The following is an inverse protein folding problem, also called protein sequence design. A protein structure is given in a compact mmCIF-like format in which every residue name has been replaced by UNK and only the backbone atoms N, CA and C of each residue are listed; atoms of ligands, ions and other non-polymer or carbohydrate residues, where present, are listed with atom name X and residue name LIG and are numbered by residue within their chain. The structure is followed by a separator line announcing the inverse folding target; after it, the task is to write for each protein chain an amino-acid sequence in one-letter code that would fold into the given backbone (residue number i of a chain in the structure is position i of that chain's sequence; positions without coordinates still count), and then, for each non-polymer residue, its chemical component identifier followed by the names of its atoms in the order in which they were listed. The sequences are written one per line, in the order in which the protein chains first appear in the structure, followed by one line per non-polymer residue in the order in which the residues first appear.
data_IF_515454820968
#
_entry.id   IF_515454820968
#
_cell.length_a   1.000
_cell.length_b   1.000
_cell.length_c   1.000
_cell.angle_alpha   90.00
_cell.angle_beta   90.00
_cell.angle_gamma   90.00
#
_symmetry.space_group_name_H-M   'P 1'
#
loop_
_entity.id
_entity.type
_entity.pdbx_description
1 polymer ?
#
# COMPACT_ATOMS: atom_id res chain seq x y z
N UNK A 1 -24.39 -33.14 -42.31
CA UNK A 1 -24.17 -32.41 -40.90
C UNK A 1 -24.17 -31.23 -41.25
N UNK A 2 -25.35 -30.23 -41.51
CA UNK A 2 -25.20 -28.48 -41.69
C UNK A 2 -24.93 -28.32 -39.85
N UNK A 3 -23.52 -27.30 -40.01
CA UNK A 3 -22.86 -26.54 -38.93
C UNK A 3 -24.17 -25.25 -38.58
N UNK A 4 -24.09 -24.95 -37.72
CA UNK A 4 -25.09 -23.83 -36.79
C UNK A 4 -24.15 -22.50 -37.15
N UNK A 5 -24.21 -22.08 -38.41
CA UNK A 5 -23.89 -20.22 -37.73
C UNK A 5 -24.10 -19.91 -36.53
N UNK A 6 -23.41 -19.19 -35.58
CA UNK A 6 -24.05 -18.04 -34.87
C UNK A 6 -23.42 -16.84 -34.97
N UNK A 7 -24.00 -15.95 -36.07
CA UNK A 7 -24.06 -14.64 -35.67
C UNK A 7 -24.19 -13.60 -34.45
N UNK A 8 -23.12 -13.56 -33.90
CA UNK A 8 -22.91 -12.27 -32.74
C UNK A 8 -22.91 -11.36 -33.00
N UNK A 9 -23.99 -10.45 -32.66
CA UNK A 9 -24.04 -8.90 -32.88
C UNK A 9 -23.63 -7.93 -31.80
N UNK A 10 -22.62 -7.44 -31.83
CA UNK A 10 -22.04 -6.59 -30.80
C UNK A 10 -22.64 -5.36 -31.06
N UNK A 11 -23.22 -4.51 -29.92
CA UNK A 11 -23.49 -3.26 -29.69
C UNK A 11 -22.33 -2.64 -28.96
N UNK A 12 -21.88 -1.63 -30.02
CA UNK A 12 -20.51 -0.51 -29.63
C UNK A 12 -21.51 0.10 -28.37
N UNK A 13 -21.10 -0.25 -26.99
CA UNK A 13 -21.03 0.80 -26.25
C UNK A 13 -20.44 1.91 -25.89
N UNK A 14 -20.84 3.31 -25.92
CA UNK A 14 -20.49 4.16 -26.30
C UNK A 14 -20.53 5.03 -24.90
N UNK A 15 -19.65 4.65 -24.38
CA UNK A 15 -19.03 5.35 -23.30
C UNK A 15 -18.46 7.16 -23.18
N UNK A 16 -19.52 8.16 -22.48
CA UNK A 16 -19.68 9.26 -23.08
C UNK A 16 -17.94 9.53 -22.18
N UNK A 17 -17.04 10.08 -22.69
CA UNK A 17 -16.06 10.45 -22.10
C UNK A 17 -16.30 11.56 -21.14
N UNK A 18 -15.98 11.67 -20.11
CA UNK A 18 -16.63 13.34 -19.06
C UNK A 18 -15.21 13.72 -19.37
N UNK A 19 -15.56 15.20 -19.59
CA UNK A 19 -15.09 16.41 -19.95
C UNK A 19 -13.67 16.65 -18.40
N UNK A 20 -12.53 16.11 -18.74
CA UNK A 20 -11.99 16.22 -17.27
C UNK A 20 -11.61 17.65 -17.32
N UNK A 21 -12.01 18.90 -17.02
CA UNK A 21 -10.81 20.00 -16.26
C UNK A 21 -9.79 19.71 -15.52
N UNK A 22 -8.81 19.45 -15.97
CA UNK A 22 -7.41 19.83 -15.69
C UNK A 22 -7.05 21.13 -14.87
N UNK A 23 -7.31 20.93 -13.54
CA UNK A 23 -7.56 22.53 -12.56
C UNK A 23 -6.06 21.77 -12.26
N UNK A 24 -4.84 22.71 -11.92
CA UNK A 24 -3.38 22.68 -11.23
C UNK A 24 -3.87 22.44 -10.29
N UNK A 25 -3.29 21.47 -9.33
CA UNK A 25 -3.44 21.00 -7.78
C UNK A 25 -2.24 21.58 -6.86
N UNK A 26 -2.01 22.51 -5.85
CA UNK A 26 -0.77 23.25 -5.14
C UNK A 26 -0.92 21.46 -4.11
N UNK A 27 0.07 20.30 -4.72
CA UNK A 27 -0.10 19.25 -3.81
C UNK A 27 0.51 19.41 -2.63
N UNK A 28 0.92 20.20 -2.13
CA UNK A 28 1.34 20.78 -0.91
C UNK A 28 0.54 21.23 0.12
N UNK A 29 -0.64 21.86 -0.28
CA UNK A 29 -2.24 22.51 0.29
C UNK A 29 -3.14 21.17 0.14
N UNK A 30 -3.18 20.22 -0.81
CA UNK A 30 -3.85 19.05 -1.29
C UNK A 30 -3.90 18.51 -0.05
N UNK A 31 -2.49 17.97 0.62
CA UNK A 31 -1.85 16.67 1.28
C UNK A 31 -2.60 17.28 2.87
N UNK A 32 -2.25 18.68 3.07
CA UNK A 32 -2.39 19.36 4.28
C UNK A 32 -4.35 18.99 4.63
N UNK A 33 -4.99 19.62 3.18
CA UNK A 33 -6.37 19.28 3.17
C UNK A 33 -6.55 18.29 3.62
N UNK A 34 -6.37 16.87 2.76
CA UNK A 34 -6.51 15.55 3.29
C UNK A 34 -6.02 15.21 4.68
N UNK A 35 -5.07 15.82 5.08
CA UNK A 35 -5.05 15.49 6.36
C UNK A 35 -5.72 16.00 7.57
N UNK A 36 -6.44 17.51 7.26
CA UNK A 36 -7.41 18.34 8.25
C UNK A 36 -8.98 17.29 8.10
N UNK A 37 -9.35 16.73 6.71
CA UNK A 37 -10.77 15.84 6.51
C UNK A 37 -10.67 14.77 7.03
N UNK A 38 -9.02 14.42 7.54
CA UNK A 38 -9.16 12.95 7.72
C UNK A 38 -10.22 12.29 8.86
N UNK A 39 -11.11 12.74 10.05
CA UNK A 39 -11.96 12.32 11.15
C UNK A 39 -13.50 12.87 9.91
N UNK A 40 -13.39 13.16 8.85
CA UNK A 40 -14.51 13.41 7.96
C UNK A 40 -14.15 12.00 7.08
N UNK A 41 -13.35 11.70 6.35
CA UNK A 41 -13.05 10.72 5.87
C UNK A 41 -13.49 9.39 6.28
N UNK A 42 -12.71 9.02 7.47
CA UNK A 42 -12.38 7.92 7.77
C UNK A 42 -13.23 7.34 9.30
N UNK A 43 -13.94 6.20 8.87
CA UNK A 43 -14.31 5.82 10.50
C UNK A 43 -14.07 6.11 11.27
N UNK A 44 -15.14 6.84 12.46
CA UNK A 44 -15.14 7.28 13.96
C UNK A 44 -15.44 6.49 15.03
N UNK A 45 -16.05 5.17 14.22
CA UNK A 45 -16.26 3.94 15.20
C UNK A 45 -15.22 2.91 14.89
N UNK A 46 -15.75 1.92 16.22
CA UNK A 46 -15.26 0.95 15.55
C UNK A 46 -15.91 0.16 14.93
N UNK A 47 -15.06 -1.22 14.55
CA UNK A 47 -15.59 -2.35 13.63
C UNK A 47 -15.45 -3.27 13.36
N UNK A 48 -15.71 -4.27 13.31
CA UNK A 48 -15.74 -6.15 13.25
C UNK A 48 -15.64 -6.28 11.52
N UNK A 49 -14.60 -7.10 11.18
CA UNK A 49 -13.87 -6.90 10.08
C UNK A 49 -13.43 -8.23 9.77
N UNK A 50 -13.53 -9.22 8.83
CA UNK A 50 -13.39 -10.49 8.47
C UNK A 50 -12.38 -10.56 7.13
N UNK A 51 -11.20 -10.65 7.51
CA UNK A 51 -10.01 -10.37 6.74
C UNK A 51 -9.50 -11.61 6.56
N UNK A 52 -8.84 -11.73 5.25
CA UNK A 52 -8.17 -13.03 4.29
C UNK A 52 -6.80 -12.56 4.14
N UNK A 53 -6.07 -13.15 4.76
CA UNK A 53 -4.42 -13.20 4.90
C UNK A 53 -3.79 -13.91 4.05
N UNK A 54 -2.83 -13.65 3.20
CA UNK A 54 -2.07 -14.22 2.51
C UNK A 54 -0.72 -13.69 2.75
N UNK A 55 0.39 -14.68 2.65
CA UNK A 55 1.53 -14.55 2.91
C UNK A 55 2.98 -15.52 2.23
N UNK A 56 3.35 -15.42 0.85
CA UNK A 56 4.29 -15.96 0.28
C UNK A 56 5.66 -15.85 0.21
N UNK A 57 6.53 -17.08 0.72
CA UNK A 57 7.80 -17.15 0.23
C UNK A 57 8.23 -18.03 -0.65
N UNK A 58 9.00 -16.94 -1.86
CA UNK A 58 9.66 -17.57 -2.82
C UNK A 58 10.95 -17.47 -2.85
N UNK A 59 11.63 -19.03 -3.60
CA UNK A 59 12.64 -18.73 -3.68
C UNK A 59 13.15 -19.67 -4.84
N UNK A 60 13.71 -18.32 -5.79
CA UNK A 60 14.09 -18.75 -7.41
C UNK A 60 12.84 -18.99 -8.30
N UNK A 61 11.76 -18.19 -8.01
CA UNK A 61 10.26 -18.32 -8.34
C UNK A 61 9.43 -19.81 -8.05
N UNK A 62 9.72 -20.64 -7.12
CA UNK A 62 9.38 -21.56 -6.21
C UNK A 62 9.21 -20.93 -4.58
N UNK A 63 7.63 -21.43 -4.79
CA UNK A 63 6.83 -21.68 -3.37
C UNK A 63 7.50 -22.00 -2.20
N UNK A 64 8.59 -21.27 -1.28
CA UNK A 64 8.92 -22.10 -0.25
C UNK A 64 7.75 -22.30 1.00
N UNK A 65 7.33 -21.19 0.82
CA UNK A 65 6.19 -20.81 2.19
C UNK A 65 4.80 -20.52 1.60
N UNK A 66 3.74 -20.79 1.72
CA UNK A 66 2.35 -20.10 1.72
C UNK A 66 1.93 -20.26 3.02
N UNK A 67 0.71 -19.20 3.48
CA UNK A 67 0.45 -18.96 4.72
C UNK A 67 -0.83 -18.23 4.18
N UNK A 68 -1.87 -18.89 4.42
CA UNK A 68 -3.15 -18.15 3.93
C UNK A 68 -4.22 -18.16 5.78
N UNK A 69 -4.49 -17.21 6.09
CA UNK A 69 -5.42 -16.70 7.24
C UNK A 69 -6.71 -16.12 7.33
N UNK A 70 -7.75 -16.34 8.04
CA UNK A 70 -8.80 -15.90 8.20
C UNK A 70 -8.78 -15.41 9.42
N UNK A 71 -8.98 -13.57 9.66
CA UNK A 71 -8.88 -13.26 10.53
C UNK A 71 -10.32 -11.96 11.40
N UNK A 72 -10.73 -12.24 12.79
CA UNK A 72 -11.51 -11.72 12.93
C UNK A 72 -11.08 -10.04 13.57
N UNK A 73 -10.77 -9.65 12.42
CA UNK A 73 -10.53 -7.99 13.34
C UNK A 73 -11.48 -7.28 14.00
N UNK A 74 -10.85 -6.43 15.01
CA UNK A 74 -11.48 -5.23 15.76
C UNK A 74 -10.90 -4.14 15.58
N UNK A 75 -11.27 -3.50 14.11
CA UNK A 75 -10.75 -2.02 13.73
C UNK A 75 -11.32 -1.04 14.93
N UNK A 76 -10.43 -0.15 15.15
CA UNK A 76 -10.33 0.69 16.01
C UNK A 76 -10.42 1.83 15.13
N UNK A 77 -11.36 2.96 16.11
CA UNK A 77 -11.40 4.28 15.20
C UNK A 77 -10.40 4.54 14.73
N UNK A 78 -9.69 5.39 13.56
CA UNK A 78 -8.86 5.78 12.87
C UNK A 78 -7.86 7.04 13.64
N UNK A 79 -8.72 7.58 14.87
CA UNK A 79 -8.17 8.58 15.46
C UNK A 79 -7.61 7.83 16.59
N UNK A 80 -7.86 6.92 17.44
CA UNK A 80 -7.69 6.00 18.57
C UNK A 80 -5.91 5.48 18.49
N UNK A 81 -4.90 5.76 18.81
CA UNK A 81 -4.02 5.54 19.19
C UNK A 81 -4.01 3.81 19.80
N UNK A 82 -4.85 3.37 20.17
CA UNK A 82 -4.82 2.20 20.58
C UNK A 82 -4.90 0.87 19.24
N UNK A 83 -4.15 0.24 19.31
CA UNK A 83 -3.77 -0.85 18.14
C UNK A 83 -5.25 -1.76 17.98
N UNK A 84 -5.80 -1.64 16.71
CA UNK A 84 -6.26 -2.82 15.77
C UNK A 84 -5.65 -4.46 16.88
N UNK A 85 -7.58 -5.23 16.97
CA UNK A 85 -6.85 -6.41 17.40
C UNK A 85 -7.39 -7.45 16.11
N UNK A 86 -6.52 -8.71 16.43
CA UNK A 86 -6.96 -9.82 15.48
C UNK A 86 -7.30 -11.06 16.37
N UNK A 87 -8.08 -11.49 15.71
CA UNK A 87 -8.62 -13.39 16.23
C UNK A 87 -8.28 -13.97 15.05
N UNK A 88 -7.50 -15.11 15.24
CA UNK A 88 -7.45 -15.85 13.70
C UNK A 88 -8.66 -17.04 14.41
N UNK A 89 -8.61 -17.16 12.96
CA UNK A 89 -10.31 -18.35 13.28
C UNK A 89 -9.73 -19.33 12.15
N UNK A 90 -9.34 -19.10 11.07
CA UNK A 90 -8.97 -20.75 10.71
C UNK A 90 -7.20 -19.92 9.60
N UNK A 91 -6.60 -21.21 10.00
CA UNK A 91 -5.29 -21.11 9.01
C UNK A 91 -4.89 -22.21 8.24
N UNK A 92 -4.04 -21.70 7.23
CA UNK A 92 -3.84 -23.10 6.54
C UNK A 92 -1.88 -22.47 5.87
N UNK A 93 -1.31 -23.85 6.52
CA UNK A 93 0.09 -23.59 5.64
C UNK A 93 0.83 -24.83 4.83
N UNK A 94 1.91 -23.99 3.72
CA UNK A 94 2.24 -24.92 2.95
C UNK A 94 3.83 -24.29 3.32
N UNK A 95 4.35 -25.79 3.53
CA UNK A 95 6.09 -25.60 3.23
C UNK A 95 6.50 -26.68 2.41
N UNK A 96 7.72 -26.24 2.25
CA UNK A 96 8.02 -26.66 1.05
C UNK A 96 9.51 -27.81 2.39
N UNK A 97 9.56 -29.15 2.52
CA UNK A 97 10.22 -29.89 3.28
C UNK A 97 12.29 -29.81 2.87
N UNK A 98 12.01 -29.76 1.67
CA UNK A 98 12.84 -29.65 1.02
C UNK A 98 14.07 -28.51 1.65
N UNK A 99 13.56 -27.33 1.99
CA UNK A 99 14.55 -26.10 2.19
C UNK A 99 14.28 -26.15 3.80
N UNK A 100 15.26 -27.14 4.48
CA UNK A 100 15.51 -27.18 5.93
C UNK A 100 16.73 -26.23 6.24
N UNK A 101 17.28 -25.33 5.06
CA UNK A 101 18.03 -24.11 5.28
C UNK A 101 17.05 -23.02 5.14
N UNK A 102 16.17 -22.91 5.29
CA UNK A 102 15.52 -21.78 4.87
C UNK A 102 14.96 -20.96 5.12
N UNK A 103 15.34 -20.40 6.70
CA UNK A 103 15.09 -18.86 7.70
C UNK A 103 16.59 -18.47 8.34
N UNK A 104 17.06 -18.18 7.25
CA UNK A 104 18.20 -17.37 7.67
C UNK A 104 17.81 -15.87 8.01
N UNK A 105 16.84 -15.58 7.42
CA UNK A 105 16.27 -14.60 7.74
C UNK A 105 14.88 -14.58 8.27
N UNK A 106 14.58 -13.49 8.66
CA UNK A 106 13.42 -13.62 9.13
C UNK A 106 12.90 -11.87 8.63
N UNK A 107 11.92 -11.68 8.04
CA UNK A 107 11.36 -10.19 7.27
C UNK A 107 10.06 -9.94 8.32
N UNK A 108 9.73 -8.59 8.47
CA UNK A 108 8.59 -8.02 8.90
C UNK A 108 7.49 -8.29 8.31
N UNK A 109 6.44 -9.63 8.63
CA UNK A 109 5.38 -9.88 8.08
C UNK A 109 4.22 -10.33 9.29
N UNK A 110 3.19 -11.13 9.01
CA UNK A 110 2.36 -11.34 9.61
C UNK A 110 1.23 -10.30 9.39
N UNK A 111 -0.01 -10.26 10.42
CA UNK A 111 -1.01 -9.46 10.55
C UNK A 111 -0.63 -8.36 10.71
N UNK A 112 0.07 -8.31 11.93
CA UNK A 112 0.77 -7.07 13.05
C UNK A 112 1.08 -6.24 11.76
N UNK A 113 1.92 -6.66 11.21
CA UNK A 113 2.76 -5.99 9.84
C UNK A 113 1.90 -5.21 9.02
N UNK A 114 0.69 -5.95 8.85
CA UNK A 114 -0.04 -5.07 7.97
C UNK A 114 -1.20 -4.40 8.63
N UNK A 115 -1.72 -4.45 9.96
CA UNK A 115 -2.00 -2.95 11.08
C UNK A 115 -0.72 -1.97 10.53
N UNK A 116 0.10 -2.33 10.78
CA UNK A 116 1.04 -0.97 10.92
C UNK A 116 1.30 -0.29 9.69
N UNK A 117 0.55 -0.99 8.54
CA UNK A 117 0.80 -0.15 7.17
C UNK A 117 -0.85 0.67 7.19
N UNK A 118 -1.30 0.76 8.00
CA UNK A 118 -2.56 1.64 8.30
C UNK A 118 -2.15 2.96 8.00
N UNK A 119 -1.67 3.76 7.22
CA UNK A 119 -0.94 5.36 6.73
C UNK A 119 -2.20 6.13 7.24
N UNK A 120 -3.44 5.64 7.35
CA UNK A 120 -4.25 7.03 7.48
C UNK A 120 -4.05 7.06 9.68
N UNK A 121 -4.25 5.52 9.89
CA UNK A 121 -4.29 5.86 11.70
C UNK A 121 -2.74 6.50 11.74
N UNK A 122 -1.81 6.01 11.14
CA UNK A 122 -0.10 6.26 11.53
C UNK A 122 0.24 7.19 10.72
N UNK A 123 0.49 7.87 10.29
CA UNK A 123 0.33 8.93 9.07
C UNK A 123 1.88 9.12 9.08
N UNK A 124 2.77 8.00 7.98
CA UNK A 124 3.79 8.45 8.16
C UNK A 124 4.51 9.89 7.06
N UNK A 125 5.74 10.23 7.33
CA UNK A 125 5.88 11.12 7.15
C UNK A 125 5.84 12.22 5.99
N UNK A 126 5.54 11.39 4.24
CA UNK A 126 5.57 11.25 3.35
C UNK A 126 4.30 12.16 2.97
N UNK A 127 2.95 11.71 4.28
CA UNK A 127 1.66 12.27 4.53
C UNK A 127 1.72 13.39 5.07
N UNK A 128 2.28 13.81 5.05
CA UNK A 128 2.59 15.51 6.28
C UNK A 128 3.83 16.12 6.28
N UNK A 129 3.35 17.23 4.87
CA UNK A 129 4.17 17.88 4.37
C UNK A 129 4.66 19.32 4.88
N UNK A 130 3.96 19.54 6.44
CA UNK A 130 4.37 20.70 7.04
C UNK A 130 4.95 20.18 8.56
N UNK A 131 5.72 18.96 8.50
CA UNK A 131 6.56 18.47 9.75
C UNK A 131 8.31 18.93 9.28
N UNK A 132 8.09 19.80 9.41
CA UNK A 132 9.42 20.85 9.52
C UNK A 132 9.99 20.56 7.81
N UNK A 133 11.47 20.03 7.53
CA UNK A 133 11.91 19.45 6.47
C UNK A 133 11.82 18.14 6.54
N UNK A 134 10.39 17.67 6.35
CA UNK A 134 9.90 15.74 6.29
C UNK A 134 10.91 15.03 5.12
N UNK A 135 11.87 15.52 4.24
CA UNK A 135 12.46 15.19 3.35
C UNK A 135 12.11 14.52 2.24
N UNK A 136 10.77 15.64 1.81
CA UNK A 136 9.96 14.84 0.39
C UNK A 136 9.92 16.26 -0.50
N UNK A 137 9.82 15.74 -1.80
CA UNK A 137 9.59 16.73 -2.59
C UNK A 137 7.87 16.55 -3.18
N UNK A 138 7.04 17.23 -2.96
CA UNK A 138 5.76 16.63 -3.60
C UNK A 138 5.36 17.54 -5.27
N UNK A 139 4.94 16.43 -6.11
CA UNK A 139 4.74 16.92 -7.68
C UNK A 139 3.52 16.63 -7.96
N UNK A 140 2.54 17.82 -8.63
CA UNK A 140 1.11 17.15 -9.19
C UNK A 140 1.69 16.11 -10.81
N UNK A 141 0.72 15.39 -10.64
CA UNK A 141 0.90 14.02 -12.05
C UNK A 141 -0.51 14.42 -12.82
N UNK A 142 -1.17 15.58 -12.23
CA UNK A 142 -2.52 15.65 -13.11
C UNK A 142 -3.84 14.71 -11.91
N UNK A 143 -4.93 14.24 -13.02
CA UNK A 143 -6.23 13.53 -12.33
C UNK A 143 -6.07 11.80 -13.20
N UNK A 144 -6.69 11.34 -12.59
CA UNK A 144 -7.56 10.09 -13.27
C UNK A 144 -8.38 9.37 -12.66
N UNK A 145 -8.89 8.46 -12.51
CA UNK A 145 -10.16 7.51 -12.40
C UNK A 145 -10.56 6.71 -11.29
N UNK A 146 -10.61 6.48 -10.71
CA UNK A 146 -10.80 4.92 -9.60
C UNK A 146 -12.24 4.69 -9.22
N UNK A 147 -12.33 3.72 -9.56
CA UNK A 147 -14.15 3.20 -9.56
C UNK A 147 -15.37 4.50 -9.82
N UNK A 148 -14.85 4.83 -10.92
CA UNK A 148 -15.90 6.07 -11.05
C UNK A 148 -15.79 7.75 -10.41
N UNK A 149 -14.50 7.32 -9.95
CA UNK A 149 -14.03 8.52 -8.93
C UNK A 149 -12.79 9.10 -9.49
N UNK A 150 -13.07 10.94 -9.24
CA UNK A 150 -12.20 11.34 -10.12
C UNK A 150 -10.84 12.02 -9.20
N UNK A 151 -9.50 11.41 -9.21
CA UNK A 151 -8.65 11.47 -8.16
C UNK A 151 -7.72 12.58 -8.55
N UNK A 152 -6.97 13.42 -7.76
CA UNK A 152 -5.84 13.92 -7.88
C UNK A 152 -4.34 13.21 -7.44
N UNK A 153 -3.41 12.54 -8.30
CA UNK A 153 -2.31 12.53 -8.72
C UNK A 153 -0.90 12.86 -7.80
N UNK A 154 -0.57 12.73 -6.57
CA UNK A 154 0.05 13.20 -6.16
C UNK A 154 1.76 12.91 -6.26
N UNK A 155 2.52 12.98 -6.99
CA UNK A 155 4.33 12.08 -6.72
C UNK A 155 4.84 12.40 -5.62
N UNK A 156 5.21 11.80 -5.02
CA UNK A 156 6.63 12.12 -3.71
C UNK A 156 7.33 11.66 -3.53
N UNK A 157 8.86 12.36 -3.67
CA UNK A 157 10.29 11.80 -4.06
C UNK A 157 10.82 12.75 -3.00
N UNK A 158 11.89 11.62 -2.14
CA UNK A 158 12.85 11.80 -1.48
C UNK A 158 13.85 13.03 -2.00
N UNK A 159 14.24 14.31 -1.32
CA UNK A 159 15.21 14.83 -1.65
C UNK A 159 16.51 14.40 -1.83
N UNK A 160 17.05 14.94 -2.60
CA UNK A 160 18.80 14.33 -2.92
C UNK A 160 19.70 14.23 -1.57
N UNK A 161 19.63 15.49 -1.43
CA UNK A 161 20.18 15.77 -0.15
C UNK A 161 20.34 14.68 1.23
N UNK A 162 18.59 14.02 1.17
CA UNK A 162 19.02 12.93 2.16
C UNK A 162 19.41 11.69 2.08
N UNK A 163 20.25 10.84 2.82
CA UNK A 163 21.27 9.68 2.63
C UNK A 163 20.16 8.53 3.51
N UNK A 164 19.58 8.53 3.74
CA UNK A 164 18.93 7.50 4.90
C UNK A 164 17.73 7.36 3.80
N UNK A 165 16.88 5.42 3.34
CA UNK A 165 16.69 5.08 2.51
C UNK A 165 15.10 5.54 3.31
N UNK A 166 14.13 6.71 2.13
CA UNK A 166 13.24 6.62 2.64
C UNK A 166 12.25 6.53 1.24
N UNK A 167 10.75 6.41 1.57
CA UNK A 167 9.81 5.85 0.30
C UNK A 167 9.75 7.38 -0.68
N UNK A 168 9.50 6.67 -1.94
CA UNK A 168 9.16 7.54 -3.19
C UNK A 168 7.49 6.62 -3.86
N UNK A 169 6.86 7.71 -4.24
CA UNK A 169 5.57 7.13 -5.41
C UNK A 169 4.49 8.12 -5.19
N UNK A 170 3.08 7.36 -5.57
CA UNK A 170 2.16 7.86 -5.88
C UNK A 170 0.63 8.38 -5.00
N UNK A 171 0.52 9.12 -4.80
CA UNK A 171 -0.88 9.55 -3.59
C UNK A 171 -2.11 9.45 -4.69
N UNK A 172 -3.10 8.86 -4.58
CA UNK A 172 -4.62 9.00 -5.34
C UNK A 172 -5.68 9.76 -4.19
N UNK A 173 -5.88 10.88 -4.52
CA UNK A 173 -6.36 11.66 -3.50
C UNK A 173 -7.77 12.01 -4.43
N UNK A 174 -8.91 11.77 -3.49
CA UNK A 174 -10.36 12.07 -4.36
C UNK A 174 -10.44 13.34 -4.71
N UNK A 175 -10.53 14.07 -5.67
CA UNK A 175 -11.03 15.47 -6.21
C UNK A 175 -12.15 16.12 -5.35
N UNK A 176 -13.25 15.57 -4.73
CA UNK A 176 -14.05 15.68 -4.27
C UNK A 176 -13.93 16.11 -2.57
N UNK A 177 -13.85 14.45 -2.15
CA UNK A 177 -13.71 14.68 -0.57
C UNK A 177 -12.36 14.78 0.21
N UNK A 178 -11.10 14.69 -0.71
CA UNK A 178 -9.47 15.08 -0.08
C UNK A 178 -9.52 13.45 0.71
N UNK A 179 -10.03 12.82 0.18
CA UNK A 179 -9.54 11.93 0.58
C UNK A 179 -8.51 10.84 0.45
N UNK A 180 -7.74 9.87 0.85
CA UNK A 180 -6.86 9.08 -0.08
C UNK A 180 -7.41 7.64 -0.57
N UNK A 181 -7.77 7.47 -1.51
CA UNK A 181 -8.46 6.38 -1.63
C UNK A 181 -7.32 5.33 -2.36
N UNK A 182 -5.55 5.46 -2.78
CA UNK A 182 -5.10 4.50 -2.89
C UNK A 182 -3.94 5.10 -2.88
N UNK A 183 -2.41 4.41 -2.43
CA UNK A 183 -1.42 4.73 -2.63
C UNK A 183 -0.31 3.86 -2.39
N UNK A 184 0.66 3.80 -3.65
CA UNK A 184 1.35 3.16 -4.26
C UNK A 184 3.00 3.97 -3.64
N UNK A 185 3.91 2.92 -3.57
CA UNK A 185 4.72 3.52 -2.96
C UNK A 185 5.99 2.33 -3.04
N UNK A 186 7.38 2.95 -3.10
CA UNK A 186 8.40 1.74 -2.71
C UNK A 186 9.48 2.64 -1.83
N UNK A 187 10.70 1.72 -1.77
CA UNK A 187 11.58 2.57 -1.33
C UNK A 187 12.57 2.87 -2.04
N UNK A 188 13.12 4.37 -2.23
CA UNK A 188 13.88 4.93 -3.18
C UNK A 188 14.59 3.49 -3.70
N UNK A 189 14.48 3.73 -5.38
CA UNK A 189 15.32 2.39 -5.84
C UNK A 189 16.74 2.66 -5.31
N UNK A 190 17.06 3.80 -5.65
CA UNK A 190 18.70 4.41 -5.39
C UNK A 190 18.83 4.43 -4.33
N UNK A 191 18.20 4.00 -3.18
CA UNK A 191 18.74 3.60 -2.01
C UNK A 191 18.42 2.69 -1.38
N UNK A 192 17.35 1.74 -1.73
CA UNK A 192 17.03 0.51 -1.32
C UNK A 192 18.04 -0.96 -0.81
N UNK A 193 18.92 -0.46 -1.33
CA UNK A 193 20.24 -1.90 -0.63
C UNK A 193 20.54 -1.16 0.47
N UNK A 194 20.34 -0.22 1.18
CA UNK A 194 20.74 0.16 2.79
C UNK A 194 19.25 0.07 3.66
N UNK A 195 18.32 -0.51 2.65
CA UNK A 195 17.19 -0.14 3.72
C UNK A 195 17.17 -1.94 4.61
N UNK A 196 17.88 -2.82 4.15
CA UNK A 196 17.58 -3.73 5.09
C UNK A 196 16.82 -3.95 6.93
N UNK A 197 17.64 -2.49 7.35
CA UNK A 197 17.22 -2.70 8.54
C UNK A 197 15.81 -2.28 8.47
N UNK A 198 15.11 -1.82 7.48
CA UNK A 198 13.69 -1.25 7.15
C UNK A 198 12.80 -2.78 7.92
N UNK A 199 13.23 -3.72 7.04
CA UNK A 199 12.34 -4.70 6.66
C UNK A 199 13.09 -6.35 7.29
N UNK A 200 13.81 -6.39 7.99
CA UNK A 200 14.48 -7.78 8.59
C UNK A 200 14.27 -7.11 9.90
N UNK A 201 13.56 -8.46 10.65
CA UNK A 201 13.03 -8.56 11.88
C UNK A 201 14.33 -8.84 12.60
N UNK A 202 15.02 -10.22 12.11
CA UNK A 202 16.21 -11.34 12.67
C UNK A 202 16.68 -12.00 11.62
N UNK A 203 17.82 -11.91 11.55
CA UNK A 203 19.01 -12.43 10.46
C UNK A 203 20.15 -13.35 11.45
N UNK A 204 20.56 -14.60 10.86
CA UNK A 204 21.56 -15.50 10.87
C UNK A 204 22.91 -14.69 11.53
N UNK A 205 23.77 -14.83 12.46
CA UNK A 205 24.94 -13.94 12.32
C UNK A 205 25.71 -14.48 10.93
N UNK A 206 26.21 -13.05 10.40
CA UNK A 206 27.31 -12.76 9.09
C UNK A 206 26.75 -13.20 8.03
N UNK A 207 25.13 -12.97 7.70
CA UNK A 207 24.63 -12.76 6.95
C UNK A 207 24.25 -11.35 6.75
N UNK A 208 24.75 -10.80 5.32
CA UNK A 208 24.47 -9.90 4.90
C UNK A 208 23.34 -9.91 3.74
N UNK A 209 21.89 -9.15 4.05
CA UNK A 209 20.81 -9.02 3.39
C UNK A 209 20.92 -7.73 2.83
N UNK A 210 20.79 -7.90 1.14
CA UNK A 210 20.56 -6.48 0.21
C UNK A 210 19.51 -6.86 -0.64
N UNK A 211 17.91 -5.31 0.22
CA UNK A 211 17.07 -5.96 -0.93
C UNK A 211 16.83 -5.04 -1.70
N UNK A 212 16.11 -5.49 -3.25
CA UNK A 212 16.57 -4.90 -4.34
C UNK A 212 15.28 -4.34 -4.40
N UNK A 213 14.15 -4.71 -4.33
CA UNK A 213 12.93 -4.17 -4.45
C UNK A 213 12.13 -3.79 -3.40
N UNK A 214 11.15 -3.27 -2.86
CA UNK A 214 10.26 -3.15 -1.65
C UNK A 214 9.15 -2.31 -2.13
N UNK A 215 8.09 -3.08 -2.47
CA UNK A 215 6.74 -2.19 -2.84
C UNK A 215 5.38 -2.44 -2.33
N UNK A 216 4.98 -1.93 -1.85
CA UNK A 216 3.30 -1.06 -1.27
C UNK A 216 2.11 -0.67 -2.07
N UNK A 217 1.15 -1.48 -1.79
CA UNK A 217 -0.24 -0.92 -2.15
C UNK A 217 -1.43 -0.96 -1.33
N UNK A 218 -1.53 0.59 -1.13
CA UNK A 218 -2.86 0.51 -0.01
C UNK A 218 -4.00 1.01 -0.34
#
# INVERSE_FOLDING_TARGET
MAGRHHILSLEPKVVPLQEVVVQWVDPYKLLKEMGRQREQNYSHSPAYLTTFYREGVLLKNKVQNLTEAVFKVYKIASHSPVSDQAKLLKMSRLSNVEAKDSLLVKVKSGIQACFQMDIMKDMPSFLIPDAGDNGYLYTSQGVTFIDDRCVNVIHFAQKKEIIEPLYCGDLYIDAETNALLQARFEVDPQRVKKASEMFVERRTRGIRIIPQKVVYTI
#
